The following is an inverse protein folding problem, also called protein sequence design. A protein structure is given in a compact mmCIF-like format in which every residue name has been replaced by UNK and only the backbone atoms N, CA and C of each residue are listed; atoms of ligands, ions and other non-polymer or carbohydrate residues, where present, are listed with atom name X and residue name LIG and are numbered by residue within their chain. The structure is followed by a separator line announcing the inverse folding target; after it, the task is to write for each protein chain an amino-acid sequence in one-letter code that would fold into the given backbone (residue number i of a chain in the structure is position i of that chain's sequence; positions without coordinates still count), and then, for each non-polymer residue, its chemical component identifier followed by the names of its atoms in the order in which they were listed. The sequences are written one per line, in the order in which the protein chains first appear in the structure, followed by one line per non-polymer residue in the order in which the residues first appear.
data_IF_647562855589
#
_entry.id   IF_647562855589
#
_cell.length_a   1.000
_cell.length_b   1.000
_cell.length_c   1.000
_cell.angle_alpha   90.00
_cell.angle_beta   90.00
_cell.angle_gamma   90.00
#
_symmetry.space_group_name_H-M   'P 1'
#
loop_
_entity.id
_entity.type
_entity.pdbx_description
1 polymer ?
#
# COMPACT_ATOMS: atom_id res chain seq x y z
N UNK A 1 -22.81 5.30 8.12
CA UNK A 1 -21.81 4.80 6.89
C UNK A 1 -20.60 5.11 7.21
N UNK A 2 -19.73 4.34 6.88
CA UNK A 2 -18.17 4.32 6.85
C UNK A 2 -18.30 5.81 5.70
N UNK A 3 -17.21 6.54 6.17
CA UNK A 3 -16.56 7.72 4.95
C UNK A 3 -16.05 7.20 3.92
N UNK A 4 -16.59 7.81 2.62
CA UNK A 4 -15.52 7.23 1.71
C UNK A 4 -14.17 6.96 1.71
N UNK A 5 -13.53 5.87 0.94
CA UNK A 5 -12.86 4.88 0.97
C UNK A 5 -11.21 6.23 0.65
N UNK A 6 -11.12 7.07 0.23
CA UNK A 6 -10.50 8.17 -0.68
C UNK A 6 -10.16 8.65 0.67
N UNK A 7 -10.98 9.34 1.80
CA UNK A 7 -10.83 10.00 2.50
C UNK A 7 -10.11 8.92 4.14
N UNK A 8 -10.52 8.06 3.72
CA UNK A 8 -10.01 7.48 4.84
C UNK A 8 -8.22 6.68 4.83
N UNK A 9 -8.53 6.45 3.05
CA UNK A 9 -6.88 6.34 2.64
C UNK A 9 -6.02 7.89 3.42
N UNK A 10 -6.39 9.03 2.48
CA UNK A 10 -6.01 10.63 2.91
C UNK A 10 -5.37 10.38 4.55
N UNK A 11 -6.31 10.57 5.21
CA UNK A 11 -5.89 10.56 6.42
C UNK A 11 -5.11 9.17 7.11
N UNK A 12 -5.16 8.18 6.58
CA UNK A 12 -4.27 7.12 6.91
C UNK A 12 -2.68 7.74 6.83
N UNK A 13 -3.08 8.53 5.19
CA UNK A 13 -1.37 8.69 4.83
C UNK A 13 -0.90 9.89 5.81
N UNK A 14 -1.73 10.53 6.48
CA UNK A 14 -1.48 11.70 7.06
C UNK A 14 -1.31 11.67 8.40
N UNK A 15 -1.98 10.82 8.70
CA UNK A 15 -1.47 10.26 10.13
C UNK A 15 0.21 9.95 9.95
N UNK A 16 1.05 9.31 8.73
CA UNK A 16 2.36 8.64 8.91
C UNK A 16 2.13 7.03 8.21
N UNK A 17 1.01 6.85 7.83
CA UNK A 17 0.88 5.25 7.13
C UNK A 17 1.71 5.39 6.04
N UNK A 18 2.14 4.40 5.51
CA UNK A 18 2.44 4.17 4.36
C UNK A 18 1.84 2.91 3.12
N UNK A 19 1.97 3.15 2.06
CA UNK A 19 1.47 2.36 0.93
C UNK A 19 2.35 1.66 0.19
N UNK A 20 2.69 0.15 0.33
CA UNK A 20 3.89 0.16 -0.47
C UNK A 20 2.99 -0.93 -1.43
N UNK A 21 3.08 -0.57 -2.63
CA UNK A 21 2.52 -1.49 -3.97
C UNK A 21 3.26 -2.25 -4.19
N UNK A 22 3.31 -3.98 -4.67
CA UNK A 22 3.75 -5.20 -5.29
C UNK A 22 3.78 -4.91 -6.62
N UNK A 23 4.95 -4.55 -6.72
CA UNK A 23 5.20 -4.04 -8.50
C UNK A 23 5.13 -5.14 -9.84
N UNK A 24 5.07 -6.37 -9.67
CA UNK A 24 5.14 -7.68 -9.88
C UNK A 24 3.63 -7.70 -10.24
N UNK A 25 3.22 -7.40 -9.19
CA UNK A 25 1.79 -7.49 -8.63
C UNK A 25 0.74 -6.88 -9.94
N UNK A 26 1.15 -5.60 -9.83
CA UNK A 26 0.93 -4.71 -10.60
C UNK A 26 0.84 -4.40 -12.28
N UNK A 27 2.09 -5.10 -12.51
CA UNK A 27 3.15 -5.51 -13.79
C UNK A 27 1.86 -6.41 -14.65
N UNK A 28 1.69 -7.62 -13.66
CA UNK A 28 0.65 -8.75 -14.24
C UNK A 28 -0.63 -8.12 -14.87
N UNK A 29 -0.93 -6.93 -13.45
CA UNK A 29 -2.66 -6.54 -14.10
C UNK A 29 -2.71 -5.26 -14.71
N UNK A 30 -1.46 -5.12 -15.71
CA UNK A 30 -1.72 -4.23 -16.29
C UNK A 30 -1.90 -2.73 -15.70
N UNK A 31 -1.75 -2.46 -14.20
CA UNK A 31 -1.90 -1.41 -13.96
C UNK A 31 -0.42 -0.31 -13.89
N UNK A 32 -0.73 0.98 -14.31
CA UNK A 32 0.14 1.85 -14.49
C UNK A 32 0.64 2.68 -13.14
N UNK A 33 1.79 3.51 -12.84
CA UNK A 33 1.59 4.63 -11.46
C UNK A 33 0.51 5.23 -11.64
N UNK A 34 0.43 5.93 -12.93
CA UNK A 34 -0.63 7.06 -12.43
C UNK A 34 -2.18 6.64 -11.73
N UNK A 35 -2.53 5.50 -12.30
CA UNK A 35 -3.60 5.00 -11.52
C UNK A 35 -3.70 4.22 -9.94
N UNK A 36 -2.43 4.66 -9.51
CA UNK A 36 -2.15 4.72 -7.93
C UNK A 36 -2.75 5.85 -7.11
N UNK A 37 -3.22 5.57 -5.98
CA UNK A 37 -3.80 6.91 -4.76
C UNK A 37 -2.06 7.26 -4.56
N UNK A 38 -2.35 8.68 -4.35
CA UNK A 38 -1.05 9.91 -4.14
C UNK A 38 -0.17 8.74 -3.31
N UNK A 39 0.81 9.33 -3.60
CA UNK A 39 2.01 8.97 -2.12
C UNK A 39 2.27 7.13 -2.15
N UNK A 40 1.46 6.49 -3.15
CA UNK A 40 1.91 5.36 -2.86
C UNK A 40 3.18 4.85 -3.36
N UNK A 41 4.04 3.77 -2.92
CA UNK A 41 5.22 3.47 -3.52
C UNK A 41 5.51 2.10 -3.91
N UNK A 42 5.75 2.42 -5.38
CA UNK A 42 6.12 1.05 -6.23
C UNK A 42 7.38 0.13 -5.36
N UNK A 43 6.95 -1.21 -4.53
CA UNK A 43 8.11 -1.82 -4.47
C UNK A 43 8.47 -3.43 -4.98
N UNK A 44 9.36 -3.47 -4.20
CA UNK A 44 9.87 -4.77 -4.53
C UNK A 44 9.54 -6.05 -3.30
N UNK A 45 9.20 -7.43 -3.87
CA UNK A 45 8.09 -8.08 -3.17
C UNK A 45 9.08 -8.61 -2.06
N UNK A 46 10.02 -8.59 -1.67
CA UNK A 46 11.00 -8.96 -0.80
C UNK A 46 11.14 -7.47 0.36
N UNK A 47 10.35 -6.29 -0.26
CA UNK A 47 10.52 -4.84 1.02
C UNK A 47 9.25 -5.37 1.69
N UNK A 48 8.39 -6.62 1.36
CA UNK A 48 7.24 -6.68 2.01
C UNK A 48 7.23 -7.63 3.08
N UNK A 49 8.00 -8.39 2.85
CA UNK A 49 8.36 -9.76 3.58
C UNK A 49 9.86 -9.34 4.89
N UNK A 50 10.34 -8.34 4.60
CA UNK A 50 11.16 -7.89 5.23
C UNK A 50 10.44 -7.49 6.53
N UNK A 51 9.45 -6.38 5.84
CA UNK A 51 8.87 -5.33 6.94
C UNK A 51 7.76 -6.64 7.40
N UNK A 52 7.15 -7.24 6.95
CA UNK A 52 6.55 -8.56 7.61
C UNK A 52 7.35 -9.08 9.00
N UNK A 53 8.55 -9.42 8.42
CA UNK A 53 9.02 -10.08 9.73
C UNK A 53 9.78 -9.19 11.04
N UNK A 54 9.68 -8.03 10.42
CA UNK A 54 10.34 -7.00 11.09
C UNK A 54 9.48 -6.33 12.31
N UNK A 55 8.19 -6.17 11.71
CA UNK A 55 7.02 -6.08 12.15
C UNK A 55 6.78 -6.66 13.68
N UNK A 56 6.56 -5.64 14.72
CA UNK A 56 5.97 -6.45 15.92
C UNK A 56 4.28 -7.64 16.01
N UNK A 57 3.90 -6.87 14.79
CA UNK A 57 2.23 -7.60 14.27
C UNK A 57 2.01 -7.56 12.97
N UNK A 58 1.33 -8.69 12.10
CA UNK A 58 0.84 -8.28 11.12
C UNK A 58 -0.75 -9.22 10.83
N UNK A 59 -1.91 -7.99 10.36
CA UNK A 59 -2.65 -8.15 9.99
C UNK A 59 -2.98 -8.13 8.56
N UNK A 60 -3.31 -9.72 8.06
CA UNK A 60 -4.18 -9.76 7.06
C UNK A 60 -5.44 -9.76 6.64
N UNK A 61 -5.59 -9.08 5.38
CA UNK A 61 -7.12 -9.15 5.12
C UNK A 61 -6.93 -9.95 3.42
#
# INVERSE_FOLDING_TARGET
GLSPLKELVDSFIELGGRILVCGPCINERRITAEMLVDKAEISAAGKVVTASIEADAVLNY
#
